data_IF_726226990411
#
_entry.id   IF_726226990411
#
_cell.length_a   1.000
_cell.length_b   1.000
_cell.length_c   1.000
_cell.angle_alpha   90.00
_cell.angle_beta   90.00
_cell.angle_gamma   90.00
#
_symmetry.space_group_name_H-M   'P 1'
#
loop_
_entity.id
_entity.type
_entity.pdbx_description
1 polymer ?
#
# COMPACT_ATOMS: atom_id res chain seq x y z
N UNK A 1 7.70 -6.67 5.59
CA UNK A 1 6.65 -5.50 5.26
C UNK A 1 5.66 -5.28 6.38
N UNK A 2 6.14 -3.45 6.07
CA UNK A 2 5.00 -2.86 6.83
C UNK A 2 3.82 -2.24 5.79
N UNK A 3 2.81 -2.70 6.59
CA UNK A 3 1.58 -2.41 5.96
C UNK A 3 0.42 -0.97 6.46
N UNK A 4 0.15 -0.12 6.02
CA UNK A 4 -0.08 1.49 6.45
C UNK A 4 -1.80 1.39 5.66
N UNK A 5 -2.86 1.17 6.36
CA UNK A 5 -3.96 1.18 6.13
C UNK A 5 -5.27 2.60 6.42
N UNK A 6 -4.22 3.49 7.08
CA UNK A 6 -4.56 4.29 7.89
C UNK A 6 -5.28 5.67 6.62
N UNK A 7 -5.72 6.79 6.62
CA UNK A 7 -5.92 7.59 6.06
C UNK A 7 -4.64 8.35 5.74
N UNK A 8 -4.35 9.18 4.32
CA UNK A 8 -3.58 9.35 4.09
C UNK A 8 -3.33 10.89 4.77
N UNK A 9 -3.90 11.22 5.63
CA UNK A 9 -3.80 12.74 6.27
C UNK A 9 -2.82 12.36 7.29
N UNK A 10 -2.26 10.93 7.81
CA UNK A 10 -1.74 10.03 8.97
C UNK A 10 -0.11 10.17 8.35
N UNK A 11 0.28 9.95 7.25
CA UNK A 11 1.19 9.56 6.47
C UNK A 11 2.58 10.12 6.55
N UNK A 12 2.61 11.80 7.09
CA UNK A 12 3.87 12.44 7.55
C UNK A 12 4.17 11.90 9.16
N UNK A 13 3.05 11.77 10.04
CA UNK A 13 3.68 11.22 10.84
C UNK A 13 4.07 9.94 11.04
N UNK A 14 3.59 8.99 10.36
CA UNK A 14 4.18 7.54 10.31
C UNK A 14 5.34 7.45 9.69
N UNK A 15 6.07 8.81 8.79
CA UNK A 15 7.02 8.78 8.08
C UNK A 15 8.33 8.52 8.94
N UNK A 16 7.48 9.90 9.83
CA UNK A 16 8.44 10.35 10.75
C UNK A 16 8.85 9.17 11.72
N UNK A 17 7.94 9.01 12.25
CA UNK A 17 8.07 7.56 13.40
C UNK A 17 8.92 6.34 12.96
N UNK A 18 8.76 6.24 11.63
CA UNK A 18 8.89 5.05 10.98
C UNK A 18 10.37 5.29 10.05
N UNK A 19 10.90 6.84 10.39
CA UNK A 19 12.35 6.85 9.80
C UNK A 19 13.38 5.97 10.71
N UNK A 20 13.78 6.25 11.66
CA UNK A 20 14.53 5.70 12.88
C UNK A 20 14.50 4.11 12.41
N UNK A 21 13.21 3.48 12.57
CA UNK A 21 13.45 1.98 12.36
C UNK A 21 13.05 1.37 11.14
N UNK A 22 13.48 1.99 10.46
CA UNK A 22 13.53 1.10 9.04
C UNK A 22 14.75 0.81 8.37
N UNK A 23 14.82 -0.07 7.66
CA UNK A 23 16.41 -0.65 6.83
C UNK A 23 16.13 -0.62 5.36
N UNK A 24 17.16 -0.11 5.01
CA UNK A 24 17.33 -0.28 3.03
C UNK A 24 16.54 -1.83 3.43
N UNK A 25 15.96 -2.10 2.03
CA UNK A 25 15.12 -3.49 1.20
C UNK A 25 14.36 -3.68 2.23
N UNK A 26 13.25 -2.77 3.08
CA UNK A 26 11.91 -3.10 3.47
C UNK A 26 10.98 -2.70 2.62
N UNK A 27 9.60 -3.07 2.77
CA UNK A 27 8.38 -2.83 1.84
C UNK A 27 7.85 -1.86 3.00
N UNK A 28 7.27 -0.95 2.24
CA UNK A 28 6.21 -0.12 3.04
C UNK A 28 5.18 -0.65 1.72
N UNK A 29 4.18 -1.45 2.65
CA UNK A 29 2.78 -1.37 1.66
C UNK A 29 1.74 -0.07 2.43
N UNK A 30 1.41 0.43 1.59
CA UNK A 30 -0.16 1.63 1.55
C UNK A 30 -1.08 0.89 0.97
N UNK A 31 -2.25 0.85 1.77
CA UNK A 31 -3.46 0.35 0.99
C UNK A 31 -5.10 1.39 1.46
N UNK A 32 -5.44 1.94 0.43
CA UNK A 32 -5.21 2.16 -0.82
C UNK A 32 -3.77 3.07 -0.97
N UNK A 33 -3.22 2.79 -2.25
CA UNK A 33 -2.22 3.65 -2.78
C UNK A 33 -2.65 4.81 -2.95
N UNK A 34 -2.87 6.06 -1.96
CA UNK A 34 -3.23 7.04 -2.34
C UNK A 34 -2.50 7.96 -2.82
N UNK A 35 -2.89 9.20 -3.83
CA UNK A 35 -1.98 10.33 -4.04
C UNK A 35 -1.11 10.88 -3.06
N UNK A 36 -0.03 11.47 -3.15
CA UNK A 36 1.00 12.12 -2.22
C UNK A 36 1.71 11.13 -1.35
N UNK A 37 1.72 9.74 -0.86
CA UNK A 37 2.15 8.97 -0.52
C UNK A 37 4.00 9.13 -0.80
N UNK A 38 4.12 8.93 -2.15
CA UNK A 38 5.13 8.94 -2.74
C UNK A 38 5.84 10.15 -2.12
N UNK A 39 5.16 11.14 -1.79
CA UNK A 39 6.01 11.90 -0.94
C UNK A 39 6.00 12.59 0.44
N UNK A 40 5.34 11.70 0.66
CA UNK A 40 5.37 11.89 2.78
C UNK A 40 6.26 11.03 2.81
N UNK A 41 6.35 9.64 2.19
CA UNK A 41 7.58 8.97 2.72
C UNK A 41 8.56 8.97 1.45
N UNK A 42 9.29 9.96 0.95
CA UNK A 42 10.39 10.01 0.45
C UNK A 42 11.79 9.82 0.49
N UNK A 43 11.48 10.20 2.08
CA UNK A 43 12.97 10.08 2.87
C UNK A 43 13.29 8.51 3.55
N UNK A 44 11.74 8.08 3.03
CA UNK A 44 12.12 6.96 3.45
C UNK A 44 12.33 5.58 2.10
N UNK A 45 12.18 5.84 1.15
CA UNK A 45 12.61 5.59 -0.19
C UNK A 45 13.84 5.66 -0.88
N UNK A 46 14.33 7.18 -0.12
CA UNK A 46 16.09 7.52 -0.41
C UNK A 46 16.61 6.47 0.45
N UNK A 47 16.02 5.67 1.92
CA UNK A 47 16.97 5.22 2.68
C UNK A 47 16.90 4.02 1.60
N UNK A 48 16.24 3.56 0.78
CA UNK A 48 16.34 2.49 0.29
C UNK A 48 15.13 1.42 0.14
N UNK A 49 13.66 1.70 1.03
CA UNK A 49 12.22 0.97 1.08
C UNK A 49 12.28 1.00 -0.09
N UNK A 50 11.32 -0.01 -0.60
CA UNK A 50 10.56 0.31 -1.40
C UNK A 50 8.86 0.52 -0.87
N UNK A 51 8.40 1.25 -1.99
CA UNK A 51 6.69 1.90 -1.54
C UNK A 51 6.17 0.97 -2.73
N UNK A 52 4.98 0.00 -2.09
CA UNK A 52 4.40 -0.57 -2.45
C UNK A 52 2.96 0.04 -2.26
N UNK A 53 2.44 0.21 -3.47
CA UNK A 53 0.83 0.72 -3.61
C UNK A 53 -0.13 0.05 -4.52
N UNK A 54 -1.17 -0.69 -3.42
CA UNK A 54 -2.39 -0.91 -3.66
C UNK A 54 -3.51 0.24 -4.72
N UNK A 55 -3.72 0.18 -5.94
CA UNK A 55 -4.71 1.06 -6.63
C UNK A 55 -5.55 1.32 -6.40
N UNK A 56 -6.46 0.25 -5.20
CA UNK A 56 -8.00 0.51 -4.87
C UNK A 56 -8.19 -0.98 -3.32
N UNK A 57 -8.94 -0.12 -2.52
CA UNK A 57 -8.60 -1.35 -1.47
C UNK A 57 -9.07 -2.53 -2.21
N UNK A 58 -8.95 -3.71 -0.89
CA UNK A 58 -9.59 -5.13 -1.52
C UNK A 58 -10.68 -5.50 -1.55
N UNK A 59 -11.40 -4.67 -0.54
CA UNK A 59 -12.64 -4.50 -0.09
C UNK A 59 -13.51 -3.39 0.30
N UNK A 60 -14.73 -3.15 0.10
CA UNK A 60 -15.61 -2.07 0.93
C UNK A 60 -16.21 -2.78 2.16
N UNK A 61 -15.49 -1.74 3.04
CA UNK A 61 -16.00 -1.95 4.50
C UNK A 61 -16.30 -0.84 5.19
N UNK A 62 -17.25 -1.38 6.43
CA UNK A 62 -18.13 -0.88 7.16
C UNK A 62 -18.01 -0.69 7.96
N UNK A 63 -17.61 0.31 9.07
CA UNK A 63 -18.05 0.16 10.98
C UNK A 63 -18.70 -0.87 11.43
N UNK A 64 -18.97 -2.15 12.13
CA UNK A 64 -20.17 -2.49 12.65
C UNK A 64 -19.79 -1.94 14.12
N UNK A 65 -19.00 -2.83 14.74
CA UNK A 65 -19.02 -2.33 16.39
C UNK A 65 -17.26 -1.97 16.46
N UNK A 66 -17.13 -0.43 17.05
CA UNK A 66 -15.39 -0.24 16.87
C UNK A 66 -15.04 -1.27 18.24
N UNK A 67 -14.07 -1.22 17.08
CA UNK A 67 -13.11 -2.23 17.94
C UNK A 67 -13.16 -3.45 17.81
N UNK A 68 -14.06 -4.47 17.38
CA UNK A 68 -14.52 -5.63 17.36
C UNK A 68 -15.42 -6.00 15.69
N UNK A 69 -16.09 -5.75 15.31
CA UNK A 69 -16.61 -6.27 14.09
C UNK A 69 -16.27 -5.08 12.94
N UNK A 70 -16.48 -5.30 11.48
CA UNK A 70 -16.90 -4.78 10.06
C UNK A 70 -17.71 -5.07 9.45
N UNK A 71 -18.50 -4.60 8.62
CA UNK A 71 -19.43 -5.05 7.62
C UNK A 71 -18.32 -5.49 6.84
N UNK A 72 -18.45 -6.46 5.61
CA UNK A 72 -17.68 -6.54 4.43
C UNK A 72 -18.77 -6.55 3.09
N UNK A 73 -18.75 -5.60 2.19
CA UNK A 73 -19.82 -5.22 1.70
C UNK A 73 -19.47 -5.58 0.34
N UNK A 74 -18.47 -5.79 -0.14
CA UNK A 74 -18.30 -6.19 -1.96
C UNK A 74 -16.43 -6.29 -1.34
N UNK A 75 -16.26 -7.62 -2.10
CA UNK A 75 -14.70 -7.60 -2.41
C UNK A 75 -14.29 -7.68 -3.66
N UNK A 76 -13.32 -7.18 -3.99
CA UNK A 76 -12.57 -7.20 -5.53
C UNK A 76 -12.52 -8.48 -5.98
N UNK A 77 -12.32 -8.44 -7.68
CA UNK A 77 -12.39 -9.64 -8.40
C UNK A 77 -10.37 -9.74 -8.21
N UNK A 78 -10.22 -8.52 -8.78
CA UNK A 78 -9.20 -8.37 -9.42
C UNK A 78 -8.71 -6.65 -8.51
N UNK A 79 -6.75 -6.75 -8.07
CA UNK A 79 -6.15 -6.07 -7.90
C UNK A 79 -5.14 -5.54 -8.92
N UNK A 80 -4.66 -4.43 -8.63
CA UNK A 80 -3.70 -3.58 -9.11
C UNK A 80 -2.56 -2.77 -8.14
N UNK A 81 -1.61 -3.00 -8.31
CA UNK A 81 -0.21 -2.82 -7.67
C UNK A 81 0.54 -2.31 -8.28
N UNK A 82 1.33 -1.17 -7.95
CA UNK A 82 2.98 -0.66 -8.36
C UNK A 82 3.84 -0.23 -7.12
N UNK A 83 4.85 -0.15 -8.18
CA UNK A 83 6.18 0.70 -6.34
C UNK A 83 7.14 1.46 -7.13
N UNK A 84 7.60 2.04 -6.54
CA UNK A 84 8.56 2.71 -6.26
C UNK A 84 9.81 1.80 -5.45
N UNK A 85 11.04 1.54 -6.70
CA UNK A 85 11.35 2.06 -7.72
C UNK A 85 10.37 0.66 -8.68
N UNK A 86 9.68 1.40 -9.99
CA UNK A 86 8.69 1.07 -10.42
C UNK A 86 9.17 -0.54 -10.93
N UNK A 87 10.49 -1.25 -11.14
CA UNK A 87 11.08 -2.13 -11.70
C UNK A 87 10.76 -3.27 -10.44
N UNK A 88 10.21 -2.85 -9.58
CA UNK A 88 10.30 -3.80 -8.12
C UNK A 88 9.16 -4.46 -7.99
N UNK A 89 8.30 -3.85 -8.85
CA UNK A 89 6.63 -4.73 -8.55
C UNK A 89 6.52 -5.86 -8.55
N UNK A 90 7.06 -6.32 -9.80
CA UNK A 90 6.95 -8.20 -9.84
C UNK A 90 7.14 -9.30 -8.44
N UNK A 91 7.87 -8.65 -8.06
CA UNK A 91 8.19 -9.60 -6.90
C UNK A 91 6.89 -9.34 -5.89
N UNK A 92 6.52 -8.62 -5.78
CA UNK A 92 4.66 -8.22 -4.94
C UNK A 92 3.64 -8.60 -5.66
N UNK A 93 3.69 -9.21 -7.36
CA UNK A 93 2.53 -10.06 -7.29
C UNK A 93 2.09 -11.17 -7.10
N UNK A 94 3.01 -12.03 -6.68
CA UNK A 94 2.48 -13.44 -5.88
C UNK A 94 2.02 -13.26 -4.47
N UNK A 95 3.18 -12.45 -3.69
CA UNK A 95 2.83 -12.16 -2.43
C UNK A 95 1.82 -11.27 -1.96
N UNK A 96 1.39 -10.91 -3.00
CA UNK A 96 -0.51 -10.03 -2.71
C UNK A 96 -1.30 -10.88 -2.94
N UNK A 97 -1.30 -11.12 -4.00
CA UNK A 97 -2.17 -12.72 -4.15
C UNK A 97 -2.15 -13.52 -3.12
N UNK A 98 -1.60 -13.95 -2.84
CA UNK A 98 -1.48 -14.73 -1.67
C UNK A 98 -2.34 -14.25 -0.19
N UNK A 99 -1.91 -13.17 0.04
CA UNK A 99 -2.03 -12.30 0.92
C UNK A 99 -3.85 -11.84 0.76
N UNK A 100 -4.64 -11.84 -0.03
CA UNK A 100 -5.96 -11.12 -0.13
C UNK A 100 -6.38 -12.66 -0.59
N UNK A 101 -5.64 -13.24 -1.01
CA UNK A 101 -6.69 -14.40 -2.22
C UNK A 101 -7.23 -13.60 -3.73
N UNK A 102 -6.40 -12.99 -3.61
CA UNK A 102 -7.19 -12.56 -4.89
C UNK A 102 -6.37 -11.61 -5.99
N UNK A 103 -6.88 -12.34 -7.51
CA UNK A 103 -6.09 -12.21 -8.33
C UNK A 103 -5.33 -11.00 -8.42
N UNK A 104 -4.11 -10.96 -8.88
CA UNK A 104 -3.59 -9.37 -8.76
C UNK A 104 -2.60 -9.11 -10.10
N UNK A 105 -3.10 -7.88 -10.59
CA UNK A 105 -1.98 -7.90 -11.69
C UNK A 105 -0.88 -6.27 -11.16
N UNK A 106 0.18 -5.86 -12.40
CA UNK A 106 0.76 -4.92 -11.59
C UNK A 106 0.89 -3.84 -12.72
N UNK A 107 0.82 -2.40 -12.24
CA UNK A 107 0.96 -1.66 -13.19
C UNK A 107 2.64 -0.96 -13.31
N UNK A 108 2.81 -0.33 -14.65
CA UNK A 108 3.64 0.14 -14.77
C UNK A 108 5.37 1.08 -13.78
N UNK A 109 4.19 1.78 -13.50
CA UNK A 109 4.81 3.02 -12.49
C UNK A 109 4.00 3.24 -10.88
N UNK A 110 4.36 3.67 -10.69
CA UNK A 110 3.34 4.20 -9.04
C UNK A 110 2.66 5.70 -9.20
N UNK A 111 2.56 6.02 -10.65
CA UNK A 111 1.41 7.13 -10.89
C UNK A 111 0.22 6.27 -11.68
N UNK A 112 0.16 5.76 -12.04
CA UNK A 112 -0.83 4.80 -12.61
C UNK A 112 -1.54 4.23 -10.85
N UNK A 113 -0.90 3.75 -9.94
CA UNK A 113 -1.53 3.69 -8.40
C UNK A 113 -2.86 5.01 -7.98
N UNK A 114 -1.87 5.91 -8.17
CA UNK A 114 -2.21 7.24 -7.33
C UNK A 114 -3.31 7.91 -8.88
N UNK A 115 -3.36 7.66 -9.75
CA UNK A 115 -4.63 8.42 -10.71
C UNK A 115 -5.82 7.17 -11.19
N UNK A 116 -6.37 6.74 -10.22
CA UNK A 116 -7.56 6.43 -10.32
C UNK A 116 -9.25 6.92 -9.01
#
# INVERSE_FOLDING_TARGET
>A
MICITTPASTFDEFAKRLEPLVNEGQTLFVVPGSGGAEFAFYNLIQKGMILLGMQRVHSISRLKTYGQSVYMLGRKEELHIGTIPADAVDRYKEIVENLFSIKTDTLPNYLNVTLT
#
